data_IF_213318735921
#
_entry.id   IF_213318735921
#
_cell.length_a   1.000
_cell.length_b   1.000
_cell.length_c   1.000
_cell.angle_alpha   90.00
_cell.angle_beta   90.00
_cell.angle_gamma   90.00
#
_symmetry.space_group_name_H-M   'P 1'
#
loop_
_entity.id
_entity.type
_entity.pdbx_description
1 polymer ?
#
# COMPACT_ATOMS: atom_id res chain seq x y z
N UNK A 1 -19.07 -36.17 15.20
CA UNK A 1 -19.71 -35.07 14.57
C UNK A 1 -18.49 -34.51 14.63
N UNK A 2 -17.44 -33.89 13.26
CA UNK A 2 -16.93 -33.03 13.94
C UNK A 2 -16.82 -31.97 14.85
N UNK A 3 -15.89 -31.22 15.20
CA UNK A 3 -16.05 -30.30 16.36
C UNK A 3 -15.10 -29.23 15.65
N UNK A 4 -15.34 -28.74 14.14
CA UNK A 4 -14.08 -27.77 13.72
C UNK A 4 -15.13 -26.45 14.15
N UNK A 5 -14.24 -25.50 15.03
CA UNK A 5 -14.46 -24.46 15.24
C UNK A 5 -15.03 -23.61 14.11
N UNK A 6 -15.43 -22.59 14.63
CA UNK A 6 -16.21 -21.56 13.52
C UNK A 6 -14.99 -21.07 12.75
N UNK A 7 -14.01 -21.09 11.53
CA UNK A 7 -13.33 -20.69 10.78
C UNK A 7 -13.83 -19.35 10.88
N UNK A 8 -12.98 -18.16 11.82
CA UNK A 8 -13.03 -16.73 11.74
C UNK A 8 -12.92 -16.09 10.23
N UNK A 9 -14.06 -15.01 10.11
CA UNK A 9 -14.07 -14.82 8.62
C UNK A 9 -12.68 -14.45 8.19
N UNK A 10 -11.75 -14.80 7.04
CA UNK A 10 -10.72 -14.20 6.82
C UNK A 10 -10.82 -12.51 7.03
N UNK A 11 -9.76 -12.02 7.30
CA UNK A 11 -9.62 -10.69 6.90
C UNK A 11 -8.62 -10.32 5.96
N UNK A 12 -9.11 -9.48 5.15
CA UNK A 12 -8.42 -8.93 4.21
C UNK A 12 -7.30 -8.31 4.51
N UNK A 13 -5.74 -8.73 3.64
CA UNK A 13 -4.87 -8.19 4.24
C UNK A 13 -4.02 -6.84 3.18
N UNK A 14 -4.20 -5.77 3.68
CA UNK A 14 -4.08 -4.42 3.38
C UNK A 14 -2.42 -4.09 3.39
N UNK A 15 -1.82 -3.85 2.03
CA UNK A 15 -0.12 -3.81 2.17
C UNK A 15 0.06 -2.28 1.92
N UNK A 16 0.76 -1.83 2.96
CA UNK A 16 0.94 -0.34 2.92
C UNK A 16 2.24 -0.05 2.35
N UNK A 17 2.73 0.39 1.35
CA UNK A 17 3.70 0.37 0.76
C UNK A 17 4.29 1.99 0.53
N UNK A 18 5.10 2.32 0.74
CA UNK A 18 5.27 3.53 1.11
C UNK A 18 6.63 3.88 1.71
N UNK A 19 7.12 4.89 1.77
CA UNK A 19 7.93 5.48 2.73
C UNK A 19 8.06 5.84 3.66
N UNK A 20 8.65 5.86 4.46
CA UNK A 20 8.25 5.58 6.38
C UNK A 20 7.57 7.40 6.73
N UNK A 21 8.15 8.30 5.83
CA UNK A 21 7.65 9.67 6.43
C UNK A 21 6.13 9.70 5.74
N UNK A 22 5.53 8.84 4.87
CA UNK A 22 4.25 8.59 4.38
C UNK A 22 3.44 7.67 5.47
N UNK A 23 4.22 6.87 5.67
CA UNK A 23 3.35 5.60 6.99
C UNK A 23 2.94 6.95 8.11
N UNK A 24 4.51 7.29 8.38
CA UNK A 24 4.22 7.83 10.03
C UNK A 24 3.14 9.03 9.85
N UNK A 25 2.66 9.92 8.99
CA UNK A 25 1.79 11.23 8.80
C UNK A 25 0.94 10.86 9.03
N UNK A 26 0.36 11.87 10.08
CA UNK A 26 -0.83 11.40 11.31
C UNK A 26 -2.20 11.43 10.05
N UNK A 27 -2.89 11.80 9.20
CA UNK A 27 -3.53 11.15 8.30
C UNK A 27 -3.77 9.66 8.05
N UNK A 28 -2.72 9.25 7.85
CA UNK A 28 -2.23 7.23 7.65
C UNK A 28 -2.61 7.02 9.14
N UNK A 29 -1.88 7.20 10.13
CA UNK A 29 -2.39 7.12 11.26
C UNK A 29 -3.81 6.66 11.94
N UNK A 30 -4.18 7.88 11.15
CA UNK A 30 -5.92 7.55 11.50
C UNK A 30 -6.53 6.34 10.79
N UNK A 31 -6.06 6.74 9.52
CA UNK A 31 -6.47 6.11 8.43
C UNK A 31 -6.72 4.51 9.08
N UNK A 32 -5.17 4.09 9.07
CA UNK A 32 -4.92 2.63 9.96
C UNK A 32 -5.91 2.40 11.12
N UNK A 33 -5.75 2.78 12.45
CA UNK A 33 -6.27 2.82 13.29
C UNK A 33 -7.86 2.37 13.39
N UNK A 34 -8.45 3.59 12.20
CA UNK A 34 -9.95 3.22 11.93
C UNK A 34 -10.60 1.77 10.99
N UNK A 35 -9.31 1.86 9.87
CA UNK A 35 -9.25 0.01 9.43
C UNK A 35 -9.13 -1.25 10.31
N UNK A 36 -8.36 -0.70 10.83
CA UNK A 36 -7.14 -2.08 11.58
C UNK A 36 -8.61 -3.07 12.42
N UNK A 37 -9.65 -2.87 12.89
CA UNK A 37 -10.49 -3.83 13.75
C UNK A 37 -10.76 -4.93 12.34
N UNK A 38 -11.28 -4.44 10.92
CA UNK A 38 -12.14 -5.05 10.13
C UNK A 38 -10.78 -6.19 8.91
N UNK A 39 -9.19 -5.12 8.81
CA UNK A 39 -8.80 -5.85 8.26
C UNK A 39 -7.05 -6.23 8.85
N UNK A 40 -6.19 -6.89 8.56
CA UNK A 40 -4.96 -7.07 8.82
C UNK A 40 -4.17 -6.16 7.95
N UNK A 41 -3.94 -4.92 8.80
CA UNK A 41 -2.56 -3.94 7.90
C UNK A 41 -1.32 -4.46 7.91
N UNK A 42 -0.56 -4.33 6.73
CA UNK A 42 1.12 -4.92 6.37
C UNK A 42 1.53 -3.71 6.09
N UNK A 43 2.94 -3.12 6.83
CA UNK A 43 3.11 -2.27 6.19
C UNK A 43 4.43 -2.71 5.65
N UNK A 44 5.18 -2.20 4.45
CA UNK A 44 6.25 -2.86 3.97
C UNK A 44 7.76 -1.94 4.57
N UNK A 45 8.44 -2.61 4.75
CA UNK A 45 9.75 -1.59 5.63
C UNK A 45 10.47 -0.83 4.25
N UNK A 46 10.89 -0.05 4.62
CA UNK A 46 11.77 1.05 3.19
C UNK A 46 12.54 -0.11 3.23
N UNK A 47 13.64 -0.78 3.83
CA UNK A 47 14.39 -1.55 3.28
C UNK A 47 14.42 -2.48 2.64
N UNK A 48 12.75 -3.05 2.69
CA UNK A 48 12.24 -4.06 2.16
C UNK A 48 11.96 -3.58 0.47
N UNK A 49 11.63 -2.39 0.77
CA UNK A 49 11.02 -1.62 -0.97
C UNK A 49 12.11 -1.09 -1.56
N UNK A 50 13.23 -1.09 -0.80
CA UNK A 50 14.28 -0.36 -1.53
C UNK A 50 15.40 -1.57 -1.92
N UNK A 51 15.46 -2.31 -1.16
CA UNK A 51 16.32 -3.04 -1.57
C UNK A 51 16.38 -4.86 -2.13
N UNK A 52 15.09 -5.43 -0.92
CA UNK A 52 14.92 -6.71 -1.33
C UNK A 52 14.16 -7.02 -2.36
N UNK A 53 14.41 -8.32 -3.47
CA UNK A 53 13.81 -8.50 -4.51
C UNK A 53 12.11 -8.64 -4.51
N UNK A 54 11.33 -8.48 -5.25
CA UNK A 54 9.87 -8.33 -5.11
C UNK A 54 9.02 -9.48 -4.66
N UNK A 55 9.73 -11.13 -5.15
CA UNK A 55 9.47 -12.28 -4.32
C UNK A 55 9.18 -12.15 -3.31
N UNK A 56 10.06 -11.28 -2.10
CA UNK A 56 10.60 -11.33 -0.43
C UNK A 56 9.66 -10.70 -0.26
N UNK A 57 8.78 -9.52 -0.90
CA UNK A 57 7.85 -8.76 -0.16
C UNK A 57 6.42 -9.35 0.03
N UNK A 58 6.01 -8.82 0.99
CA UNK A 58 5.00 -9.53 2.22
C UNK A 58 3.61 -9.85 1.15
N UNK A 59 3.23 -10.94 1.28
CA UNK A 59 1.97 -11.09 0.08
C UNK A 59 0.64 -10.44 1.22
N UNK A 60 -0.02 -9.18 0.12
CA UNK A 60 -1.20 -8.65 0.98
C UNK A 60 -2.29 -9.14 -0.19
N UNK A 61 -3.90 -8.96 0.08
CA UNK A 61 -4.71 -8.69 -0.75
C UNK A 61 -5.29 -7.39 -1.54
N UNK A 62 -4.94 -6.29 -1.00
CA UNK A 62 -5.24 -5.43 -1.22
C UNK A 62 -3.35 -4.37 -1.23
N UNK A 63 -3.43 -3.67 -2.29
CA UNK A 63 -1.88 -3.17 -2.29
C UNK A 63 -2.32 -1.25 -1.98
N UNK A 64 -2.17 -0.33 -1.19
CA UNK A 64 -2.05 0.97 -0.64
C UNK A 64 -0.75 1.65 -1.13
N UNK A 65 -0.21 1.66 -2.12
CA UNK A 65 1.17 2.60 -2.64
C UNK A 65 1.24 4.07 -3.16
N UNK A 66 2.08 4.87 -2.01
CA UNK A 66 2.00 5.99 -2.85
C UNK A 66 3.56 6.62 -3.26
N UNK A 67 3.43 6.90 -4.56
CA UNK A 67 4.48 7.68 -5.06
C UNK A 67 4.95 8.86 -4.19
N UNK A 68 6.49 8.69 -3.75
CA UNK A 68 7.14 9.92 -3.02
C UNK A 68 8.92 9.96 -3.90
N UNK A 69 9.31 11.06 -3.71
CA UNK A 69 10.69 10.86 -4.04
C UNK A 69 11.62 9.88 -3.23
N UNK A 70 12.44 9.18 -4.10
CA UNK A 70 13.05 7.92 -3.69
C UNK A 70 12.14 6.55 -3.41
N UNK A 71 10.80 6.48 -3.73
CA UNK A 71 10.13 5.60 -3.84
C UNK A 71 10.20 4.48 -5.28
N UNK A 72 10.58 3.90 -4.91
CA UNK A 72 11.12 2.45 -6.67
C UNK A 72 9.54 2.46 -7.02
N UNK A 73 9.20 2.78 -8.26
CA UNK A 73 7.66 3.04 -8.93
C UNK A 73 7.66 1.86 -9.95
N UNK A 74 8.94 1.47 -10.67
CA UNK A 74 8.82 0.33 -11.47
C UNK A 74 8.68 -0.74 -10.58
N UNK A 75 9.43 -1.22 -9.70
CA UNK A 75 9.51 -2.32 -8.68
C UNK A 75 8.08 -2.49 -7.97
N UNK A 76 7.73 -1.85 -7.55
CA UNK A 76 6.07 -1.85 -7.10
C UNK A 76 5.20 -2.21 -7.79
N UNK A 77 5.76 -1.64 -9.14
CA UNK A 77 4.61 -2.47 -10.50
C UNK A 77 4.88 -3.87 -10.69
N UNK A 78 5.89 -4.18 -10.76
CA UNK A 78 6.35 -5.47 -11.08
C UNK A 78 5.79 -6.41 -10.06
N UNK A 79 5.78 -6.02 -8.86
CA UNK A 79 5.25 -6.33 -7.63
C UNK A 79 3.56 -6.70 -8.11
N UNK A 80 2.71 -5.50 -8.22
CA UNK A 80 1.94 -6.13 -8.87
C UNK A 80 1.10 -6.72 -9.70
N UNK A 81 2.26 -7.01 -10.41
CA UNK A 81 1.82 -7.94 -11.64
C UNK A 81 1.95 -9.23 -11.23
N UNK A 82 3.40 -9.38 -10.46
CA UNK A 82 3.39 -10.99 -10.02
C UNK A 82 2.69 -11.74 -9.00
N UNK A 83 1.94 -10.84 -7.60
CA UNK A 83 1.15 -10.96 -6.85
C UNK A 83 0.01 -10.82 -6.84
N UNK A 84 -0.74 -10.00 -7.76
CA UNK A 84 -2.25 -9.69 -8.53
C UNK A 84 -3.01 -9.01 -7.32
N UNK A 85 -2.34 -8.22 -6.01
CA UNK A 85 -3.40 -8.05 -5.11
C UNK A 85 -4.14 -6.36 -5.92
N UNK A 86 -5.60 -6.45 -5.22
CA UNK A 86 -5.87 -5.14 -5.58
C UNK A 86 -5.48 -3.82 -5.21
N UNK A 87 -4.83 -2.88 -6.03
CA UNK A 87 -4.20 -2.17 -6.11
C UNK A 87 -5.51 -0.66 -5.78
N UNK A 88 -5.47 -0.15 -4.51
CA UNK A 88 -6.39 0.90 -4.54
C UNK A 88 -6.03 2.14 -4.58
N UNK A 89 -4.76 2.32 -5.36
CA UNK A 89 -3.98 3.08 -6.03
C UNK A 89 -3.66 2.95 -7.32
N UNK A 90 -3.90 3.92 -8.72
CA UNK A 90 -3.50 2.67 -10.02
C UNK A 90 -2.31 3.74 -9.99
N UNK A 91 -1.32 3.03 -9.63
CA UNK A 91 0.37 3.34 -9.78
C UNK A 91 0.79 3.53 -11.14
N UNK A 92 -0.07 3.01 -12.30
CA UNK A 92 0.17 3.43 -13.61
C UNK A 92 -0.50 4.95 -13.72
N UNK A 93 -1.53 5.15 -13.52
CA UNK A 93 -1.82 6.27 -13.71
C UNK A 93 -1.15 7.48 -13.40
N UNK A 94 -0.19 7.29 -12.24
CA UNK A 94 0.32 8.45 -11.60
C UNK A 94 1.83 8.56 -12.33
N UNK A 95 2.14 7.47 -13.18
CA UNK A 95 2.71 8.08 -14.45
C UNK A 95 2.93 9.33 -15.08
N UNK A 96 1.82 9.64 -15.39
CA UNK A 96 1.39 10.61 -16.43
C UNK A 96 1.41 12.06 -15.35
N UNK A 97 1.19 12.25 -13.87
CA UNK A 97 1.04 13.35 -13.51
C UNK A 97 2.55 14.12 -13.53
N UNK A 98 3.70 13.06 -13.41
CA UNK A 98 4.90 13.68 -13.01
C UNK A 98 5.80 14.42 -14.60
N UNK A 99 4.90 14.02 -15.53
CA UNK A 99 5.28 14.58 -17.41
C UNK A 99 5.18 15.87 -17.44
N UNK A 100 4.14 16.73 -16.85
CA UNK A 100 4.13 17.97 -16.81
C UNK A 100 3.73 18.93 -15.82
N UNK A 101 4.34 19.73 -16.12
CA UNK A 101 4.77 21.19 -14.65
C UNK A 101 4.65 20.92 -13.41
N UNK A 102 5.92 21.52 -13.43
CA UNK A 102 5.98 22.81 -12.32
C UNK A 102 5.39 22.93 -10.97
N UNK A 103 5.26 22.67 -9.93
CA UNK A 103 4.11 23.12 -8.71
C UNK A 103 3.37 22.61 -8.13
N UNK A 104 3.33 21.48 -7.57
CA UNK A 104 2.67 21.71 -6.20
C UNK A 104 2.85 19.92 -5.37
N UNK A 105 3.63 20.40 -4.40
CA UNK A 105 3.75 19.50 -2.89
C UNK A 105 2.08 19.18 -2.22
N UNK A 106 1.42 18.58 -3.48
CA UNK A 106 -0.10 18.04 -2.85
C UNK A 106 -0.59 16.67 -3.34
N UNK A 107 0.18 16.02 -3.25
CA UNK A 107 -0.08 14.43 -3.57
C UNK A 107 -0.95 14.08 -2.37
N UNK A 108 -1.88 14.67 -1.95
CA UNK A 108 -3.40 14.33 -1.90
C UNK A 108 -3.60 12.77 -1.39
N UNK A 109 -3.24 12.65 -0.39
CA UNK A 109 -3.63 12.00 0.85
C UNK A 109 -4.95 11.82 1.22
N UNK A 110 -5.66 13.26 0.65
CA UNK A 110 -7.14 13.81 1.11
C UNK A 110 -8.53 13.06 0.22
N UNK A 111 -8.07 12.69 -0.68
CA UNK A 111 -9.10 12.20 -1.77
C UNK A 111 -10.08 10.66 -1.11
N UNK A 112 -8.84 9.70 -0.41
CA UNK A 112 -9.40 8.34 0.03
C UNK A 112 -10.18 8.82 1.25
N UNK A 113 -10.23 10.08 1.72
CA UNK A 113 -11.25 10.30 3.27
C UNK A 113 -12.10 11.53 3.57
N UNK A 114 -12.78 11.31 2.10
CA UNK A 114 -13.72 12.41 1.89
C UNK A 114 -14.37 11.66 1.01
#
# INVERSE_FOLDING_TARGET
>A
MDKSLPVAPKKYRFGICAMRKKVEASPMKMLMERIRPFVEIVIFEEETILHAPIEEWPIVDVLMGWYSDGYPLDKAISYVELRKPYSLNDLSMQKISCGNNNNNNNDNIFWFLY
#
